data_IF_234199232520
#
_entry.id   IF_234199232520
#
_cell.length_a   1.000
_cell.length_b   1.000
_cell.length_c   1.000
_cell.angle_alpha   90.00
_cell.angle_beta   90.00
_cell.angle_gamma   90.00
#
_symmetry.space_group_name_H-M   'P 1'
#
loop_
_entity.id
_entity.type
_entity.pdbx_description
1 polymer ?
#
# COMPACT_ATOMS: atom_id res chain seq x y z
N UNK A 1 -20.25 25.10 -41.91
CA UNK A 1 -19.40 26.35 -41.07
C UNK A 1 -18.63 25.73 -39.59
N UNK A 2 -17.52 24.63 -40.29
CA UNK A 2 -16.74 24.14 -38.99
C UNK A 2 -15.47 25.20 -38.96
N UNK A 3 -15.16 25.92 -37.85
CA UNK A 3 -13.71 26.30 -37.16
C UNK A 3 -14.49 26.96 -36.48
N UNK A 4 -13.93 26.83 -34.92
CA UNK A 4 -13.78 28.04 -33.90
C UNK A 4 -13.71 27.29 -32.48
N UNK A 5 -13.37 26.04 -32.26
CA UNK A 5 -13.44 25.33 -31.25
C UNK A 5 -12.28 25.43 -30.14
N UNK A 6 -11.29 26.03 -30.91
CA UNK A 6 -9.15 25.69 -30.45
C UNK A 6 -9.39 27.15 -29.87
N UNK A 7 -9.92 27.71 -29.73
CA UNK A 7 -9.54 29.54 -28.87
C UNK A 7 -9.77 29.49 -27.40
N UNK A 8 -10.19 28.88 -26.76
CA UNK A 8 -10.78 28.75 -25.31
C UNK A 8 -10.22 28.26 -24.39
N UNK A 9 -9.35 27.51 -24.99
CA UNK A 9 -8.33 26.70 -23.97
C UNK A 9 -7.01 27.12 -23.78
N UNK A 10 -6.79 28.01 -24.48
CA UNK A 10 -5.18 28.35 -24.39
C UNK A 10 -4.79 29.96 -23.78
N UNK A 11 -5.80 30.86 -22.84
CA UNK A 11 -5.62 31.93 -21.92
C UNK A 11 -5.75 31.27 -20.82
N UNK A 12 -5.87 30.49 -20.22
CA UNK A 12 -6.23 30.57 -18.63
C UNK A 12 -4.75 29.91 -18.45
N UNK A 13 -3.94 28.75 -18.68
CA UNK A 13 -2.33 28.49 -18.63
C UNK A 13 -1.28 29.73 -18.51
N UNK A 14 -1.70 31.03 -18.95
CA UNK A 14 -0.89 31.80 -19.59
C UNK A 14 -0.34 32.86 -18.47
N UNK A 15 -1.16 33.08 -17.13
CA UNK A 15 -1.09 34.26 -16.66
C UNK A 15 -1.01 34.02 -14.83
N UNK A 16 -0.63 32.47 -14.80
CA UNK A 16 -0.14 32.37 -13.28
C UNK A 16 1.23 31.77 -13.36
N UNK A 17 2.24 31.68 -14.73
CA UNK A 17 3.73 31.21 -14.89
C UNK A 17 4.50 32.39 -14.99
N UNK A 18 4.27 34.04 -14.57
CA UNK A 18 4.96 34.62 -14.83
C UNK A 18 5.58 34.84 -13.41
N UNK A 19 5.55 34.35 -12.30
CA UNK A 19 5.87 34.63 -11.18
C UNK A 19 7.09 33.82 -10.54
N UNK A 20 7.30 32.73 -11.35
CA UNK A 20 8.29 32.00 -10.69
C UNK A 20 9.33 31.32 -11.92
N UNK A 21 10.89 32.17 -11.72
CA UNK A 21 11.77 32.11 -12.44
C UNK A 21 12.43 30.51 -12.63
N UNK A 22 11.92 29.45 -11.95
CA UNK A 22 12.42 28.13 -12.37
C UNK A 22 12.35 27.22 -13.15
N UNK A 23 11.27 27.49 -14.24
CA UNK A 23 10.97 26.83 -15.65
C UNK A 23 11.65 27.26 -16.64
N UNK A 24 12.69 27.99 -17.00
CA UNK A 24 13.40 28.34 -17.79
C UNK A 24 15.11 27.16 -18.33
N UNK A 25 15.48 26.72 -16.83
CA UNK A 25 16.00 25.26 -16.92
C UNK A 25 15.51 23.94 -17.13
N UNK A 26 14.15 24.02 -17.48
CA UNK A 26 13.75 22.71 -17.73
C UNK A 26 13.49 22.32 -19.45
N UNK A 27 13.91 23.59 -19.91
CA UNK A 27 13.59 23.88 -21.44
C UNK A 27 14.73 23.39 -22.27
N UNK A 28 16.06 23.13 -21.86
CA UNK A 28 17.55 22.46 -21.92
C UNK A 28 18.14 21.31 -21.27
N UNK A 29 18.08 20.87 -20.09
CA UNK A 29 18.06 19.65 -19.52
C UNK A 29 17.84 18.72 -20.57
N UNK A 30 19.03 18.21 -21.03
CA UNK A 30 18.65 16.68 -22.32
C UNK A 30 17.64 15.90 -21.63
N UNK A 31 16.52 15.36 -22.42
CA UNK A 31 16.19 14.27 -22.58
C UNK A 31 17.12 13.81 -22.44
N UNK A 32 17.99 13.28 -21.62
CA UNK A 32 19.44 12.14 -22.14
C UNK A 32 19.00 10.89 -22.42
N UNK A 33 19.16 10.69 -23.67
CA UNK A 33 19.58 9.96 -24.80
C UNK A 33 20.60 9.09 -24.20
N UNK A 34 19.74 8.14 -22.52
CA UNK A 34 20.68 7.12 -21.59
C UNK A 34 21.36 6.53 -23.21
N UNK A 35 22.40 6.21 -23.54
CA UNK A 35 23.57 5.38 -24.29
C UNK A 35 23.54 4.14 -23.73
N UNK A 36 22.27 3.68 -23.78
CA UNK A 36 22.09 2.08 -22.98
C UNK A 36 20.69 1.98 -24.13
N UNK A 37 20.82 1.76 -25.01
CA UNK A 37 20.09 1.07 -26.34
C UNK A 37 20.81 -0.08 -25.86
N UNK A 38 21.10 -1.29 -25.02
CA UNK A 38 20.04 -2.23 -26.07
C UNK A 38 18.85 -1.87 -26.82
N UNK A 39 19.07 -1.86 -27.95
CA UNK A 39 17.75 -1.34 -28.79
C UNK A 39 16.81 -2.92 -28.42
N UNK A 40 15.63 -2.24 -27.89
CA UNK A 40 14.72 -3.55 -28.27
C UNK A 40 14.63 -4.05 -29.59
N UNK A 41 15.37 -4.08 -30.60
CA UNK A 41 15.66 -4.18 -31.87
C UNK A 41 16.99 -5.72 -31.76
N UNK A 42 17.86 -5.71 -30.49
CA UNK A 42 18.29 -7.00 -30.55
C UNK A 42 17.60 -8.46 -30.58
N UNK A 43 16.47 -7.86 -30.68
CA UNK A 43 16.07 -9.38 -30.74
C UNK A 43 15.79 -9.66 -32.32
N UNK A 44 16.95 -10.53 -32.82
CA UNK A 44 16.32 -11.20 -33.80
C UNK A 44 15.02 -11.64 -34.44
N UNK A 45 14.62 -11.10 -35.83
CA UNK A 45 13.32 -11.55 -35.71
C UNK A 45 12.94 -12.96 -36.14
N UNK A 46 13.07 -13.71 -35.56
CA UNK A 46 12.53 -15.18 -36.45
C UNK A 46 11.12 -15.58 -37.13
N UNK A 47 11.63 -15.80 -38.19
CA UNK A 47 10.42 -15.79 -39.17
C UNK A 47 9.98 -17.82 -38.90
N UNK A 48 9.05 -17.55 -39.16
CA UNK A 48 8.18 -18.90 -39.44
C UNK A 48 7.22 -19.44 -40.48
N UNK A 49 7.62 -20.36 -41.20
CA UNK A 49 6.33 -20.36 -42.45
C UNK A 49 5.10 -21.42 -41.83
N UNK A 50 5.51 -21.60 -40.50
CA UNK A 50 4.29 -22.49 -39.76
C UNK A 50 3.71 -21.64 -38.73
N UNK A 51 2.54 -21.49 -39.39
CA UNK A 51 1.34 -20.99 -38.07
C UNK A 51 1.01 -21.80 -37.00
N UNK A 52 1.40 -21.38 -35.98
CA UNK A 52 0.67 -21.83 -34.99
C UNK A 52 0.43 -20.37 -33.50
N UNK A 53 -0.25 -20.84 -33.06
CA UNK A 53 -0.56 -20.04 -31.68
C UNK A 53 0.46 -20.45 -31.01
N UNK A 54 1.22 -19.06 -30.19
CA UNK A 54 1.98 -18.61 -29.21
C UNK A 54 0.90 -19.91 -28.32
N UNK A 55 2.49 -20.56 -27.76
CA UNK A 55 1.98 -21.60 -26.12
C UNK A 55 1.81 -20.84 -25.08
N UNK A 56 1.20 -20.80 -24.21
CA UNK A 56 1.18 -20.41 -22.52
C UNK A 56 2.56 -20.49 -22.26
N UNK A 57 3.58 -19.50 -21.87
CA UNK A 57 4.64 -19.38 -21.05
C UNK A 57 4.06 -20.32 -20.02
N UNK A 58 5.91 -21.10 -19.48
CA UNK A 58 5.07 -22.07 -18.34
C UNK A 58 4.86 -21.22 -16.92
N UNK A 59 4.69 -21.90 -15.87
CA UNK A 59 4.27 -21.28 -14.49
C UNK A 59 4.59 -20.61 -13.76
N UNK A 60 5.00 -19.35 -13.59
CA UNK A 60 6.21 -18.48 -12.64
C UNK A 60 6.37 -19.08 -11.33
N UNK A 61 7.02 -19.82 -11.02
CA UNK A 61 7.62 -20.63 -9.97
C UNK A 61 7.12 -19.71 -8.27
N UNK A 62 6.47 -19.69 -7.56
CA UNK A 62 6.64 -18.96 -6.37
C UNK A 62 7.44 -19.49 -5.31
N UNK A 63 8.22 -18.31 -5.06
CA UNK A 63 9.73 -18.64 -4.24
C UNK A 63 9.20 -18.79 -2.64
N UNK A 64 9.98 -19.40 -1.81
CA UNK A 64 10.00 -20.11 -0.89
C UNK A 64 11.35 -20.11 -0.03
N UNK A 65 11.11 -19.49 1.09
CA UNK A 65 12.19 -19.82 2.19
C UNK A 65 12.64 -21.12 3.32
N UNK A 66 11.21 -21.05 3.69
CA UNK A 66 10.55 -22.21 5.02
C UNK A 66 9.39 -22.60 4.23
N UNK A 67 9.40 -24.01 4.96
CA UNK A 67 8.09 -24.47 5.02
C UNK A 67 7.09 -24.13 5.61
N UNK A 68 5.38 -24.87 5.17
CA UNK A 68 4.55 -24.62 6.19
C UNK A 68 5.07 -25.18 8.10
N UNK A 69 6.17 -25.65 7.94
CA UNK A 69 6.46 -26.02 9.68
C UNK A 69 7.72 -25.24 10.06
N UNK A 70 8.04 -24.17 9.33
CA UNK A 70 9.08 -23.56 9.81
C UNK A 70 10.40 -24.36 9.82
N UNK A 71 10.26 -24.95 8.88
CA UNK A 71 11.96 -25.68 8.36
C UNK A 71 12.58 -24.74 7.27
N UNK A 72 13.62 -24.88 6.71
CA UNK A 72 14.35 -24.04 5.83
C UNK A 72 14.12 -25.13 4.66
N UNK A 73 13.96 -24.05 3.52
CA UNK A 73 14.39 -25.04 2.19
C UNK A 73 15.33 -24.18 1.42
N UNK A 74 15.61 -23.36 2.00
CA UNK A 74 16.85 -22.48 0.89
C UNK A 74 17.55 -21.91 1.75
N UNK A 75 18.44 -22.49 2.44
CA UNK A 75 19.68 -21.89 3.82
C UNK A 75 20.06 -20.87 3.38
N UNK A 76 20.54 -20.84 2.17
CA UNK A 76 21.43 -19.23 1.78
C UNK A 76 20.65 -17.93 2.01
N UNK A 77 19.54 -18.25 2.29
CA UNK A 77 18.28 -17.53 2.45
C UNK A 77 18.04 -16.81 4.03
N UNK A 78 18.54 -17.68 4.91
CA UNK A 78 18.36 -17.44 6.38
C UNK A 78 19.60 -16.26 7.57
N UNK A 79 20.48 -15.80 6.27
CA UNK A 79 20.67 -14.63 6.83
C UNK A 79 20.45 -13.23 7.44
N UNK A 80 19.17 -13.30 7.65
CA UNK A 80 19.03 -11.92 8.05
C UNK A 80 18.93 -11.75 9.71
N UNK A 81 19.39 -10.46 10.16
CA UNK A 81 19.99 -10.13 11.38
C UNK A 81 18.20 -10.65 12.52
N UNK A 82 18.89 -11.17 14.05
CA UNK A 82 17.86 -11.88 14.69
C UNK A 82 16.73 -10.51 15.66
N UNK A 83 17.44 -8.92 15.26
CA UNK A 83 16.75 -8.09 15.82
C UNK A 83 15.72 -8.11 14.26
N UNK A 84 15.99 -7.69 13.17
CA UNK A 84 15.31 -7.70 12.02
C UNK A 84 14.06 -8.51 11.81
N UNK A 85 14.00 -10.07 12.75
CA UNK A 85 13.75 -11.15 12.74
C UNK A 85 12.37 -10.98 13.74
N UNK A 86 13.04 -10.54 14.73
CA UNK A 86 11.97 -10.21 15.86
C UNK A 86 11.38 -9.45 15.85
N UNK A 87 12.10 -8.00 15.56
CA UNK A 87 11.00 -6.84 15.22
C UNK A 87 9.83 -7.26 14.01
N UNK A 88 10.12 -7.94 12.84
CA UNK A 88 9.32 -8.37 11.76
C UNK A 88 7.81 -9.60 12.83
N UNK A 89 8.16 -10.33 13.35
CA UNK A 89 7.48 -11.22 14.13
C UNK A 89 6.76 -10.05 14.94
N UNK A 90 7.08 -9.79 16.10
CA UNK A 90 6.26 -8.81 16.83
C UNK A 90 5.44 -7.88 16.10
N UNK A 91 6.08 -6.91 14.85
CA UNK A 91 4.93 -6.24 14.42
C UNK A 91 3.62 -7.00 13.86
N UNK A 92 4.02 -8.18 13.12
CA UNK A 92 3.07 -9.11 12.89
C UNK A 92 1.34 -9.85 13.78
N UNK A 93 2.18 -9.43 15.13
CA UNK A 93 1.61 -10.00 16.11
C UNK A 93 0.73 -8.66 16.70
N UNK A 94 1.51 -7.69 16.30
CA UNK A 94 0.53 -6.18 16.86
C UNK A 94 -0.32 -5.98 15.94
N UNK A 95 0.14 -6.64 14.79
CA UNK A 95 -1.26 -5.83 13.68
C UNK A 95 -2.23 -6.84 13.42
N UNK A 96 -2.16 -8.21 14.00
CA UNK A 96 -3.14 -9.05 14.08
C UNK A 96 -4.00 -8.41 15.23
N UNK A 97 -3.35 -8.20 16.71
CA UNK A 97 -4.25 -7.85 17.77
C UNK A 97 -4.93 -6.51 17.32
N UNK A 98 -4.16 -5.73 16.57
CA UNK A 98 -4.83 -4.10 16.14
C UNK A 98 -6.13 -4.50 15.20
N UNK A 99 -6.18 -5.24 14.52
CA UNK A 99 -6.92 -5.37 13.29
C UNK A 99 -7.87 -6.17 14.40
N UNK A 100 -7.81 -7.21 15.13
CA UNK A 100 -8.82 -7.86 15.90
C UNK A 100 -9.61 -6.87 16.69
N UNK A 101 -9.25 -6.52 17.75
CA UNK A 101 -9.76 -5.40 18.25
C UNK A 101 -10.42 -3.85 17.78
N UNK A 102 -9.77 -3.39 16.44
CA UNK A 102 -10.40 -2.38 15.53
C UNK A 102 -11.76 -3.14 15.13
N UNK A 103 -11.68 -4.07 14.27
CA UNK A 103 -12.73 -4.68 13.53
C UNK A 103 -13.80 -4.99 14.94
N UNK A 104 -14.02 -5.59 16.03
CA UNK A 104 -14.86 -5.44 16.85
C UNK A 104 -15.20 -3.92 17.09
N UNK A 105 -14.73 -2.90 17.15
CA UNK A 105 -14.78 -1.60 17.92
C UNK A 105 -15.58 -1.23 16.87
N UNK A 106 -15.39 -1.41 15.44
CA UNK A 106 -16.69 -0.74 14.57
C UNK A 106 -17.56 -1.75 14.42
N UNK A 107 -17.79 -2.78 14.72
CA UNK A 107 -18.87 -3.62 15.07
C UNK A 107 -19.75 -3.45 16.45
N UNK A 108 -18.95 -2.58 17.29
CA UNK A 108 -19.84 -1.71 18.01
C UNK A 108 -20.75 -0.22 17.64
N UNK A 109 -20.28 -0.04 16.16
CA UNK A 109 -20.36 1.64 16.17
C UNK A 109 -19.82 2.90 16.61
N UNK A 110 -18.59 2.24 17.27
CA UNK A 110 -17.28 3.37 17.39
C UNK A 110 -16.49 4.00 16.30
N UNK A 111 -15.82 3.22 15.67
CA UNK A 111 -15.70 4.01 14.26
C UNK A 111 -16.60 3.53 13.07
N UNK A 112 -16.98 4.16 12.42
CA UNK A 112 -17.87 3.86 10.53
C UNK A 112 -17.26 2.97 9.72
N UNK A 113 -15.87 2.84 9.71
CA UNK A 113 -15.15 1.31 9.18
C UNK A 113 -13.86 0.77 9.68
N UNK A 114 -13.95 -0.49 9.10
CA UNK A 114 -12.64 -0.92 9.38
C UNK A 114 -12.41 -1.67 8.06
N UNK A 115 -11.01 -2.39 8.07
CA UNK A 115 -10.72 -3.78 7.17
C UNK A 115 -9.72 -4.16 7.81
N UNK A 116 -9.66 -4.95 8.37
CA UNK A 116 -8.59 -5.73 8.68
C UNK A 116 -7.69 -6.71 7.35
N UNK A 117 -6.43 -6.71 8.03
CA UNK A 117 -5.29 -7.48 7.19
C UNK A 117 -4.57 -8.99 7.41
N UNK A 118 -5.68 -9.64 7.70
CA UNK A 118 -5.99 -10.75 8.07
C UNK A 118 -5.29 -11.67 7.08
N UNK A 119 -3.70 -12.86 7.48
CA UNK A 119 -3.47 -13.28 6.19
C UNK A 119 -2.28 -12.59 5.89
N UNK A 120 -2.23 -11.08 5.79
CA UNK A 120 -1.24 -10.38 4.56
C UNK A 120 -0.36 -9.76 5.61
N UNK A 121 0.07 -10.01 6.86
CA UNK A 121 0.88 -9.46 8.27
C UNK A 121 1.98 -9.73 7.44
N UNK A 122 2.84 -11.03 7.18
CA UNK A 122 4.22 -10.84 6.58
C UNK A 122 4.62 -10.36 5.10
N UNK A 123 3.46 -10.32 4.83
CA UNK A 123 3.79 -9.50 2.86
C UNK A 123 4.24 -8.05 3.56
N UNK A 124 3.01 -7.36 4.19
CA UNK A 124 3.17 -6.03 4.29
C UNK A 124 4.39 -5.92 5.55
N UNK A 125 4.52 -6.77 6.62
CA UNK A 125 5.70 -6.43 7.61
C UNK A 125 7.03 -6.68 6.84
N UNK A 126 6.82 -7.62 5.97
CA UNK A 126 8.34 -8.27 5.52
C UNK A 126 8.66 -6.94 4.38
N UNK A 127 7.73 -6.73 3.54
CA UNK A 127 8.14 -5.31 2.60
C UNK A 127 9.04 -4.27 3.34
N UNK A 128 7.75 -3.77 4.68
CA UNK A 128 8.03 -2.33 5.53
C UNK A 128 9.55 -2.96 6.26
N UNK A 129 10.08 -4.11 6.43
CA UNK A 129 11.17 -4.45 6.56
C UNK A 129 12.77 -4.47 5.75
N UNK A 130 11.86 -4.35 4.43
CA UNK A 130 13.32 -4.76 3.32
C UNK A 130 13.34 -3.13 2.61
N UNK A 131 12.47 -2.30 2.68
CA UNK A 131 12.71 -1.06 1.87
C UNK A 131 13.74 -0.12 3.09
N UNK A 132 14.16 0.82 2.63
CA UNK A 132 15.15 1.54 3.84
C UNK A 132 14.19 2.93 3.92
N UNK A 133 14.33 3.40 4.80
CA UNK A 133 13.21 4.53 5.46
C UNK A 133 12.59 5.41 4.78
N UNK A 134 13.88 6.08 3.67
CA UNK A 134 13.84 7.25 2.73
C UNK A 134 12.91 6.39 1.48
N UNK A 135 12.72 5.53 1.37
CA UNK A 135 12.01 4.72 0.49
C UNK A 135 10.36 5.30 0.10
N UNK A 136 9.42 5.66 -0.58
CA UNK A 136 8.26 6.64 -0.49
C UNK A 136 7.26 4.95 -1.01
N UNK A 137 6.73 5.15 0.16
CA UNK A 137 5.32 3.95 -0.09
C UNK A 137 4.07 4.62 -0.71
N UNK A 138 3.37 3.95 -1.34
CA UNK A 138 1.88 4.35 -1.82
C UNK A 138 1.26 3.32 -1.62
N UNK A 139 0.01 3.02 -0.65
CA UNK A 139 -0.42 1.99 -0.18
C UNK A 139 -1.49 1.93 -0.69
N UNK A 140 -2.27 1.07 -0.31
CA UNK A 140 -4.18 0.73 -1.23
C UNK A 140 -4.85 1.00 -0.19
N UNK A 141 -4.88 0.33 0.83
CA UNK A 141 -5.58 0.23 2.20
C UNK A 141 -5.39 -1.00 2.90
N UNK A 142 -4.38 -1.40 2.61
CA UNK A 142 -4.30 -3.10 3.83
C UNK A 142 -2.83 -3.17 4.11
N UNK A 143 -2.31 -1.72 4.18
CA UNK A 143 -0.67 -1.88 4.31
C UNK A 143 -0.25 -1.36 5.74
N UNK A 144 -1.52 -1.98 6.78
CA UNK A 144 -0.97 -1.68 8.50
C UNK A 144 0.27 -1.87 8.61
N UNK A 145 0.68 -3.46 8.00
CA UNK A 145 2.23 -3.84 8.44
C UNK A 145 3.36 -2.93 8.15
N UNK A 146 3.15 -2.45 6.75
CA UNK A 146 4.15 -1.50 6.74
C UNK A 146 4.55 -0.12 7.38
N UNK A 147 3.45 0.57 7.84
CA UNK A 147 3.08 1.58 8.43
C UNK A 147 3.51 1.61 10.25
N UNK A 148 3.55 0.66 9.87
CA UNK A 148 3.26 0.12 11.52
C UNK A 148 5.16 -0.12 11.85
N UNK A 149 5.49 -1.14 10.88
CA UNK A 149 6.79 -1.27 11.11
C UNK A 149 7.54 0.16 11.14
N UNK A 150 7.31 0.97 10.31
CA UNK A 150 8.38 2.51 10.20
C UNK A 150 7.88 3.03 11.27
N UNK A 151 7.07 2.43 12.28
CA UNK A 151 6.64 3.97 13.98
C UNK A 151 5.14 4.13 13.71
N UNK A 152 4.65 4.32 12.75
CA UNK A 152 3.01 4.46 13.30
C UNK A 152 2.31 3.62 13.86
N UNK A 153 2.18 4.57 15.37
CA UNK A 153 1.43 4.10 16.71
C UNK A 153 -0.18 3.48 16.19
N UNK A 154 -0.51 3.09 17.22
CA UNK A 154 -1.58 2.59 17.65
C UNK A 154 -2.59 3.78 18.12
N UNK A 155 -2.30 4.90 18.56
CA UNK A 155 -2.63 6.33 18.72
C UNK A 155 -2.81 7.04 17.80
N UNK A 156 -1.93 7.08 16.09
CA UNK A 156 -2.33 7.46 15.34
C UNK A 156 -3.41 6.57 14.15
N UNK A 157 -3.24 5.84 14.64
CA UNK A 157 -4.15 4.82 13.75
C UNK A 157 -5.68 5.36 13.97
N UNK A 158 -5.71 4.98 15.96
CA UNK A 158 -7.18 5.23 15.76
C UNK A 158 -7.67 6.80 16.25
N UNK A 159 -7.01 7.77 16.09
CA UNK A 159 -6.74 9.17 15.83
C UNK A 159 -7.42 9.64 14.62
N UNK A 160 -6.50 8.67 13.31
CA UNK A 160 -7.27 8.58 12.20
C UNK A 160 -8.75 7.83 11.72
N UNK A 161 -8.97 6.75 12.62
CA UNK A 161 -10.12 6.26 12.43
C UNK A 161 -11.32 6.73 13.27
N UNK A 162 -10.89 7.55 14.35
CA UNK A 162 -12.18 8.24 15.25
C UNK A 162 -12.07 9.69 14.32
N UNK A 163 -11.16 9.92 13.42
CA UNK A 163 -11.46 11.37 12.55
C UNK A 163 -11.02 12.50 13.82
N UNK A 164 -10.35 12.17 15.09
CA UNK A 164 -10.10 13.30 16.48
C UNK A 164 -9.30 14.22 15.92
N UNK A 165 -9.17 15.43 16.93
CA UNK A 165 -8.13 16.75 16.84
C UNK A 165 -6.78 16.37 16.49
N UNK A 166 -6.23 15.09 16.53
CA UNK A 166 -4.99 14.34 16.58
C UNK A 166 -4.91 13.65 15.37
N UNK A 167 -5.97 13.39 14.39
CA UNK A 167 -5.91 13.27 13.62
C UNK A 167 -4.96 13.95 12.26
N UNK A 168 -3.60 13.91 11.75
CA UNK A 168 -2.89 14.40 11.28
C UNK A 168 -3.63 15.09 9.36
N UNK A 169 -4.57 14.23 9.18
CA UNK A 169 -5.68 13.63 7.60
C UNK A 169 -6.61 15.10 8.02
N UNK A 170 -7.43 15.53 9.69
CA UNK A 170 -7.61 16.43 9.96
C UNK A 170 -9.60 15.81 9.75
N UNK A 171 -9.76 14.46 10.19
CA UNK A 171 -10.77 14.00 10.14
C UNK A 171 -11.73 13.67 8.82
N UNK A 172 -10.79 13.88 8.10
CA UNK A 172 -11.34 14.41 6.23
C UNK A 172 -11.80 12.80 5.62
N UNK A 173 -11.06 11.77 5.72
CA UNK A 173 -10.92 11.15 4.98
C UNK A 173 -11.66 9.27 6.05
N UNK A 174 -12.13 9.08 5.13
CA UNK A 174 -13.06 7.53 5.79
C UNK A 174 -11.89 6.52 6.68
N UNK A 175 -12.19 6.31 7.58
CA UNK A 175 -11.06 5.44 8.53
C UNK A 175 -10.13 4.44 7.57
N UNK A 176 -8.95 4.23 8.27
CA UNK A 176 -8.20 2.90 7.43
C UNK A 176 -7.32 3.73 6.67
N UNK A 177 -7.63 5.23 5.91
CA UNK A 177 -6.78 6.03 5.26
C UNK A 177 -5.86 6.42 5.77
N UNK A 178 -4.57 5.74 5.86
CA UNK A 178 -3.50 6.28 7.03
C UNK A 178 -2.40 7.20 5.71
N UNK A 179 -1.86 7.97 6.57
CA UNK A 179 -0.87 8.94 5.67
C UNK A 179 0.04 9.33 6.56
N UNK A 180 1.41 9.16 6.41
CA UNK A 180 2.64 9.85 7.04
C UNK A 180 3.86 10.48 6.35
N UNK A 181 3.79 11.57 5.82
CA UNK A 181 4.98 12.30 5.03
C UNK A 181 6.08 11.91 6.04
N UNK A 182 6.22 12.04 7.92
CA UNK A 182 7.28 11.87 9.04
C UNK A 182 8.21 10.28 8.45
N UNK A 183 6.96 9.15 7.80
CA UNK A 183 7.53 7.67 7.72
C UNK A 183 7.28 7.62 6.25
N UNK A 184 7.54 8.57 5.22
CA UNK A 184 7.53 8.57 3.59
C UNK A 184 6.35 7.35 3.38
N UNK A 185 5.06 7.68 3.62
CA UNK A 185 3.78 6.91 3.49
C UNK A 185 2.78 8.14 3.32
N UNK A 186 2.46 7.47 1.67
CA UNK A 186 1.33 8.59 0.74
C UNK A 186 0.51 8.52 1.74
N UNK A 187 -0.68 8.92 1.44
CA UNK A 187 -2.13 9.39 1.90
C UNK A 187 -2.69 8.26 1.26
N UNK A 188 -3.43 6.68 1.74
CA UNK A 188 -4.65 6.27 0.93
C UNK A 188 -5.33 7.03 0.61
N UNK A 189 -6.13 6.76 -0.80
CA UNK A 189 -7.37 7.42 -1.24
C UNK A 189 -8.37 5.92 -1.61
N UNK A 190 -9.71 5.91 -1.90
CA UNK A 190 -10.33 4.99 -2.25
C UNK A 190 -10.43 4.58 -3.63
N UNK A 191 -9.98 5.10 -4.42
CA UNK A 191 -9.94 5.05 -6.09
C UNK A 191 -8.49 3.94 -6.09
N UNK A 192 -9.41 2.96 -6.30
CA UNK A 192 -8.92 1.92 -6.82
C UNK A 192 -7.23 2.52 -8.18
N UNK A 193 -6.01 1.56 -7.55
CA UNK A 193 -4.95 1.88 -8.58
C UNK A 193 -4.44 3.38 -9.23
N UNK A 194 -4.98 4.34 -8.82
CA UNK A 194 -4.70 5.71 -8.98
C UNK A 194 -3.59 6.09 -8.07
N UNK A 195 -3.15 5.42 -7.03
CA UNK A 195 -1.15 5.57 -6.63
C UNK A 195 -0.50 5.24 -7.29
N UNK A 196 -0.90 3.72 -8.67
CA UNK A 196 0.32 2.98 -9.42
C UNK A 196 0.53 3.93 -10.00
N UNK A 197 0.08 4.75 -11.08
CA UNK A 197 1.26 5.52 -12.27
C UNK A 197 1.54 7.10 -11.20
N UNK A 198 1.12 7.01 -10.10
CA UNK A 198 1.77 8.37 -9.45
C UNK A 198 3.14 7.66 -8.78
N UNK A 199 3.41 6.83 -8.31
CA UNK A 199 4.32 5.48 -7.91
C UNK A 199 5.19 5.74 -9.17
N UNK A 200 5.35 5.28 -10.11
CA UNK A 200 5.99 5.51 -11.12
C UNK A 200 6.37 6.95 -11.68
N UNK A 201 5.18 7.99 -11.30
CA UNK A 201 5.65 9.20 -11.82
C UNK A 201 6.92 9.28 -10.75
N UNK A 202 6.79 9.54 -9.17
CA UNK A 202 8.04 9.61 -8.27
C UNK A 202 8.88 8.98 -8.94
N UNK A 203 8.86 7.46 -8.86
CA UNK A 203 9.94 7.10 -9.24
C UNK A 203 10.80 7.70 -10.33
N UNK A 204 9.87 7.90 -11.58
CA UNK A 204 10.53 8.64 -13.31
C UNK A 204 11.58 9.85 -12.09
N UNK A 205 10.72 10.95 -11.35
CA UNK A 205 11.95 11.66 -10.48
C UNK A 205 12.85 11.44 -9.69
N UNK A 206 13.29 10.20 -8.96
CA UNK A 206 14.13 10.03 -8.26
C UNK A 206 15.31 9.26 -9.19
N UNK A 207 15.13 8.62 -10.88
CA UNK A 207 15.94 8.52 -11.21
C UNK A 207 16.58 9.69 -12.09
N UNK A 208 15.59 11.07 -12.37
CA UNK A 208 16.15 12.15 -13.03
C UNK A 208 17.14 12.95 -11.82
N UNK A 209 16.91 12.76 -10.85
CA UNK A 209 17.58 13.32 -9.82
C UNK A 209 18.77 12.85 -9.40
N UNK A 210 19.13 11.14 -9.70
CA UNK A 210 20.24 10.22 -9.09
C UNK A 210 20.40 10.07 -7.92
N UNK A 211 18.77 10.30 -7.07
CA UNK A 211 18.76 9.52 -5.82
C UNK A 211 18.18 8.04 -6.05
N UNK A 212 19.19 7.66 -4.82
CA UNK A 212 19.03 6.00 -4.31
C UNK A 212 17.95 5.69 -3.63
N UNK A 213 16.85 6.00 -4.20
CA UNK A 213 15.11 5.95 -3.60
C UNK A 213 14.60 4.63 -4.44
N UNK A 214 13.45 4.33 -3.84
CA UNK A 214 12.33 3.83 -4.42
C UNK A 214 10.82 4.34 -4.34
N UNK A 215 10.27 4.09 -5.59
CA UNK A 215 8.57 4.27 -4.94
C UNK A 215 8.17 3.02 -4.86
N UNK A 216 7.82 2.74 -3.74
CA UNK A 216 6.84 1.42 -3.75
C UNK A 216 5.36 1.47 -3.63
N UNK A 217 4.67 0.72 -4.44
CA UNK A 217 3.20 0.70 -4.20
C UNK A 217 2.37 -0.74 -4.72
N UNK A 218 1.63 -0.73 -3.38
CA UNK A 218 0.69 -2.15 -3.03
C UNK A 218 -0.48 -1.52 -3.88
N UNK A 219 -0.71 -3.19 -4.19
CA UNK A 219 -2.29 -3.05 -5.27
C UNK A 219 -2.75 -4.19 -4.62
N UNK A 220 -3.72 -4.76 -4.57
CA UNK A 220 -4.50 -5.94 -4.85
C UNK A 220 -4.06 -6.92 -6.47
N UNK A 221 -4.84 -8.08 -6.53
CA UNK A 221 -4.94 -8.37 -7.87
C UNK A 221 -5.91 -7.87 -8.60
N UNK A 222 -7.57 -7.60 -7.69
CA UNK A 222 -8.76 -6.96 -8.43
C UNK A 222 -8.01 -5.62 -9.24
N UNK A 223 -7.03 -4.78 -8.41
CA UNK A 223 -6.43 -3.85 -8.39
C UNK A 223 -6.22 -3.42 -9.79
N UNK A 224 -5.07 -4.47 -10.42
CA UNK A 224 -4.27 -4.50 -11.38
C UNK A 224 -5.83 -5.17 -12.64
N UNK A 225 -6.44 -5.07 -12.48
CA UNK A 225 -7.52 -5.25 -13.74
C UNK A 225 -8.08 -3.68 -14.26
N UNK A 226 -7.98 -2.74 -13.28
CA UNK A 226 -8.05 -1.17 -13.48
C UNK A 226 -7.08 -0.91 -14.75
N UNK A 227 -7.31 -0.07 -15.95
CA UNK A 227 -6.73 0.84 -16.69
C UNK A 227 -5.76 1.86 -16.08
N UNK A 228 -5.28 2.16 -14.90
CA UNK A 228 -4.02 3.13 -14.84
C UNK A 228 -3.16 1.69 -14.50
N UNK A 229 -3.23 0.52 -13.87
CA UNK A 229 -2.60 -0.49 -13.69
C UNK A 229 -1.31 -0.60 -14.84
N UNK A 230 -2.48 -0.80 -15.85
CA UNK A 230 -1.35 -0.99 -17.52
C UNK A 230 -0.39 -0.09 -17.55
N UNK A 231 -1.34 1.59 -17.72
CA UNK A 231 -0.63 2.74 -17.73
C UNK A 231 0.56 2.69 -16.85
N UNK A 232 0.59 2.50 -16.01
CA UNK A 232 2.09 2.69 -14.74
C UNK A 232 2.76 1.61 -15.27
N UNK A 233 2.37 0.23 -15.27
CA UNK A 233 3.76 -0.55 -15.89
C UNK A 233 4.23 -0.22 -16.90
N UNK A 234 3.02 0.26 -18.37
CA UNK A 234 4.33 0.86 -19.13
C UNK A 234 5.15 2.10 -19.12
N UNK A 235 4.61 3.16 -18.50
CA UNK A 235 5.35 4.45 -17.93
C UNK A 235 6.45 3.85 -17.79
N UNK A 236 6.39 3.14 -16.64
CA UNK A 236 8.04 2.35 -15.23
C UNK A 236 8.51 1.74 -16.49
N UNK A 237 8.28 1.19 -17.15
CA UNK A 237 9.59 -0.13 -18.47
C UNK A 237 10.19 1.23 -19.15
N UNK A 238 9.21 1.94 -19.84
CA UNK A 238 9.67 3.12 -21.00
C UNK A 238 10.67 4.37 -20.39
N UNK A 239 10.34 4.60 -19.38
CA UNK A 239 10.68 5.73 -18.83
C UNK A 239 12.03 5.42 -17.84
N UNK A 240 12.06 3.90 -17.70
CA UNK A 240 13.13 3.18 -16.50
C UNK A 240 12.75 3.96 -15.24
N UNK A 241 11.43 3.63 -14.43
CA UNK A 241 11.33 4.54 -13.01
C UNK A 241 12.00 3.48 -12.14
N UNK A 242 12.23 4.26 -11.18
CA UNK A 242 12.74 3.44 -10.07
C UNK A 242 11.57 3.00 -9.28
N UNK A 243 10.90 2.30 -9.46
CA UNK A 243 9.33 1.75 -9.16
C UNK A 243 9.23 0.35 -8.80
N UNK A 244 8.92 -0.07 -7.52
CA UNK A 244 8.74 -1.40 -7.22
C UNK A 244 7.13 -1.37 -7.14
N UNK A 245 6.63 -2.46 -8.12
CA UNK A 245 5.24 -2.68 -7.81
C UNK A 245 5.03 -4.39 -7.16
N UNK A 246 4.32 -4.24 -5.86
CA UNK A 246 3.71 -4.91 -5.18
C UNK A 246 2.60 -5.27 -5.42
N UNK A 247 2.14 -6.47 -5.94
CA UNK A 247 1.28 -7.10 -6.22
C UNK A 247 0.41 -8.15 -4.82
N UNK A 248 -0.13 -7.84 -4.20
CA UNK A 248 -0.90 -8.87 -3.01
C UNK A 248 -2.22 -9.58 -3.82
N UNK A 249 -1.91 -10.51 -4.33
CA UNK A 249 -3.03 -11.50 -4.51
C UNK A 249 -3.46 -12.31 -3.36
N UNK A 250 -4.43 -12.26 -3.13
CA UNK A 250 -5.05 -13.21 -2.02
C UNK A 250 -6.58 -13.53 -2.44
N UNK A 251 -6.40 -13.55 -3.79
CA UNK A 251 -7.76 -14.66 -4.43
C UNK A 251 -8.47 -14.03 -4.45
N UNK A 252 -9.26 -12.93 -4.04
CA UNK A 252 -10.44 -12.30 -4.24
C UNK A 252 -10.35 -10.85 -4.32
N UNK A 253 -11.02 -10.24 -4.94
CA UNK A 253 -11.33 -9.10 -4.81
C UNK A 253 -12.99 -8.50 -4.14
N UNK A 254 -13.43 -8.47 -2.93
CA UNK A 254 -14.62 -8.49 -2.80
C UNK A 254 -14.94 -9.51 -2.50
N UNK A 255 -16.13 -9.99 -3.21
CA UNK A 255 -16.54 -11.19 -3.77
C UNK A 255 -15.87 -12.27 -5.00
N UNK A 256 -15.46 -11.30 -6.17
CA UNK A 256 -14.83 -11.96 -6.94
C UNK A 256 -13.52 -12.80 -6.96
N UNK A 257 -13.90 -14.35 -7.25
CA UNK A 257 -12.37 -14.87 -7.32
C UNK A 257 -11.41 -14.55 -8.25
N UNK A 258 -10.75 -14.96 -8.39
CA UNK A 258 -9.32 -15.01 -9.60
C UNK A 258 -9.47 -15.44 -10.56
N UNK A 259 -10.52 -16.56 -10.44
CA UNK A 259 -11.09 -17.19 -11.80
C UNK A 259 -11.72 -16.19 -12.96
N UNK A 260 -12.59 -15.33 -12.27
CA UNK A 260 -13.34 -14.42 -12.96
C UNK A 260 -12.78 -13.20 -12.92
N UNK A 261 -11.19 -12.99 -12.33
CA UNK A 261 -10.81 -11.88 -12.36
C UNK A 261 -9.75 -11.59 -13.66
N UNK A 262 -9.06 -12.47 -14.40
CA UNK A 262 -7.88 -12.84 -15.07
C UNK A 262 -7.88 -14.41 -15.65
N UNK A 263 -7.23 -14.58 -16.68
CA UNK A 263 -7.80 -15.97 -17.49
C UNK A 263 -5.68 -16.53 -17.44
N UNK A 264 -4.61 -15.29 -17.46
CA UNK A 264 -3.49 -15.64 -17.66
C UNK A 264 -2.55 -16.15 -16.36
N UNK A 265 -1.35 -16.45 -16.23
CA UNK A 265 -1.04 -17.15 -14.97
C UNK A 265 -0.51 -15.95 -14.30
N UNK A 266 -1.59 -15.32 -13.23
CA UNK A 266 -1.70 -14.35 -12.48
C UNK A 266 -1.32 -13.09 -12.72
N UNK A 267 -0.49 -11.76 -11.96
CA UNK A 267 -0.20 -10.57 -11.96
C UNK A 267 0.91 -10.79 -12.86
N UNK A 268 2.01 -11.78 -12.08
CA UNK A 268 3.39 -11.60 -12.25
C UNK A 268 3.48 -11.98 -14.05
N UNK A 269 2.67 -12.89 -14.78
CA UNK A 269 2.36 -13.14 -15.78
C UNK A 269 2.49 -11.75 -17.02
N UNK A 270 1.07 -11.04 -16.53
CA UNK A 270 1.44 -9.56 -16.97
C UNK A 270 2.30 -8.92 -17.00
N UNK A 271 3.11 -8.87 -16.05
CA UNK A 271 4.68 -7.83 -15.81
C UNK A 271 5.93 -7.97 -16.92
N UNK A 272 5.69 -9.68 -17.10
CA UNK A 272 6.56 -9.53 -18.41
C UNK A 272 6.86 -9.07 -19.61
N UNK A 273 5.39 -8.72 -20.26
CA UNK A 273 5.12 -8.67 -21.16
C UNK A 273 5.43 -6.90 -21.07
N UNK A 274 5.46 -6.07 -20.38
CA UNK A 274 6.24 -4.91 -20.16
C UNK A 274 8.31 -4.55 -20.10
N UNK A 275 8.51 -5.91 -20.10
CA UNK A 275 9.97 -6.29 -19.70
C UNK A 275 10.79 -5.51 -18.57
N UNK A 276 9.16 -5.58 -17.51
CA UNK A 276 9.70 -5.60 -15.72
C UNK A 276 9.95 -7.00 -15.23
N UNK A 277 11.30 -7.00 -14.58
CA UNK A 277 11.70 -7.63 -13.69
C UNK A 277 11.10 -8.40 -12.78
N UNK A 278 10.37 -9.49 -12.69
CA UNK A 278 8.94 -10.20 -12.04
C UNK A 278 9.60 -11.19 -11.25
N UNK A 279 9.23 -11.33 -10.18
CA UNK A 279 9.06 -12.68 -8.92
C UNK A 279 8.08 -12.69 -8.68
N UNK A 280 7.81 -14.38 -8.36
CA UNK A 280 6.24 -14.53 -7.52
C UNK A 280 6.91 -15.00 -6.34
N UNK A 281 6.38 -15.44 -4.91
CA UNK A 281 6.31 -15.09 -3.71
C UNK A 281 5.58 -15.48 -2.95
N UNK A 282 5.86 -16.57 -2.06
CA UNK A 282 4.87 -17.22 -0.85
C UNK A 282 4.45 -15.62 0.03
N UNK A 283 3.64 -15.29 0.04
CA UNK A 283 3.43 -13.92 0.79
C UNK A 283 3.05 -14.36 2.14
N UNK A 284 3.27 -15.77 2.50
CA UNK A 284 3.44 -16.30 4.12
C UNK A 284 4.79 -16.38 4.52
N UNK A 285 5.59 -15.90 3.97
CA UNK A 285 6.97 -16.56 4.02
C UNK A 285 7.50 -15.08 3.96
N UNK A 286 7.84 -14.42 5.43
CA UNK A 286 8.59 -13.40 6.10
C UNK A 286 10.01 -13.34 5.80
N UNK A 287 10.87 -14.59 5.60
CA UNK A 287 11.82 -14.36 4.71
C UNK A 287 12.02 -14.17 3.52
N UNK A 288 11.42 -14.80 2.69
CA UNK A 288 10.84 -15.15 1.38
C UNK A 288 10.79 -13.64 0.67
N UNK A 289 9.54 -12.93 1.32
CA UNK A 289 9.18 -11.40 1.23
C UNK A 289 10.27 -10.37 1.39
N UNK A 290 11.52 -10.89 2.57
CA UNK A 290 12.07 -9.59 2.98
C UNK A 290 12.94 -9.79 2.05
N UNK A 291 14.10 -11.49 1.47
CA UNK A 291 14.97 -11.21 0.32
C UNK A 291 14.53 -10.63 -0.78
N UNK A 292 13.42 -11.08 -1.42
CA UNK A 292 13.21 -10.78 -2.67
C UNK A 292 12.83 -9.01 -2.28
N UNK A 293 12.06 -8.42 -1.43
CA UNK A 293 12.03 -6.94 -1.68
C UNK A 293 13.81 -6.33 -1.66
N UNK A 294 14.43 -6.55 -0.74
CA UNK A 294 15.65 -6.48 -1.01
C UNK A 294 16.60 -6.62 -2.06
N UNK A 295 16.41 -7.58 -2.92
CA UNK A 295 16.80 -7.99 -4.19
C UNK A 295 15.91 -7.08 -5.60
N UNK A 296 14.77 -7.08 -4.79
CA UNK A 296 13.91 -6.02 -5.94
C UNK A 296 14.53 -4.16 -5.91
N UNK A 297 14.45 -4.14 -4.43
CA UNK A 297 14.71 -2.77 -4.33
C UNK A 297 16.69 -2.13 -4.89
N UNK A 298 16.95 -3.63 -4.66
CA UNK A 298 18.98 -3.23 -4.68
C UNK A 298 18.87 -3.18 -6.11
N UNK A 299 18.23 -4.13 -7.02
CA UNK A 299 17.93 -3.60 -8.51
C UNK A 299 17.37 -2.78 -9.36
N UNK A 300 16.45 -2.32 -8.52
CA UNK A 300 15.81 -0.88 -8.84
C UNK A 300 16.86 0.46 -9.11
N UNK A 301 17.81 0.55 -7.95
CA UNK A 301 18.63 1.97 -7.33
C UNK A 301 19.73 1.28 -8.14
N UNK A 302 20.10 0.23 -8.57
CA UNK A 302 21.51 -0.13 -9.21
C UNK A 302 20.93 -0.22 -10.81
N UNK A 303 19.78 -0.53 -11.60
CA UNK A 303 20.01 -0.84 -12.78
C UNK A 303 19.03 0.30 -13.20
N UNK A 304 18.49 0.98 -12.35
CA UNK A 304 17.17 2.19 -12.72
C UNK A 304 16.47 1.79 -13.47
N UNK A 305 15.70 0.73 -13.87
CA UNK A 305 14.60 -0.19 -13.73
C UNK A 305 13.35 -0.67 -12.89
N UNK A 306 12.49 -0.77 -13.34
CA UNK A 306 11.15 -1.21 -12.92
C UNK A 306 11.42 -2.73 -12.15
N UNK A 307 11.35 -2.81 -11.28
CA UNK A 307 10.83 -4.20 -10.65
C UNK A 307 9.27 -4.54 -10.29
N UNK A 308 8.74 -5.93 -10.29
CA UNK A 308 7.32 -6.24 -9.99
C UNK A 308 7.75 -7.80 -8.87
N UNK A 309 6.63 -8.04 -7.97
CA UNK A 309 6.52 -9.11 -6.78
C UNK A 309 5.22 -9.26 -6.75
N UNK A 310 4.79 -10.12 -7.36
CA UNK A 310 3.47 -10.93 -6.87
C UNK A 310 3.77 -11.61 -5.48
N UNK A 311 2.93 -11.18 -4.37
CA UNK A 311 2.65 -12.02 -3.40
C UNK A 311 1.43 -13.16 -3.03
N UNK A 312 1.49 -14.44 -3.47
CA UNK A 312 0.55 -15.30 -3.15
C UNK A 312 0.33 -15.49 -1.98
N UNK A 313 -1.16 -14.92 -1.52
CA UNK A 313 -1.37 -15.16 0.10
C UNK A 313 -3.03 -15.54 0.08
N UNK A 314 -4.07 -15.38 1.15
CA UNK A 314 -5.03 -15.51 0.90
C UNK A 314 -5.39 -14.31 2.30
N UNK A 315 -7.05 -13.89 1.94
CA UNK A 315 -7.65 -12.85 2.29
C UNK A 315 -8.37 -14.18 3.78
N UNK A 316 -7.69 -13.90 5.18
CA UNK A 316 -8.70 -14.71 5.86
C UNK A 316 -9.77 -13.89 6.54
N UNK A 317 -9.80 -12.94 6.39
CA UNK A 317 -11.00 -12.01 7.07
C UNK A 317 -12.16 -11.40 5.88
N UNK A 318 -12.80 -11.53 6.10
CA UNK A 318 -13.85 -10.29 5.36
C UNK A 318 -13.24 -9.04 4.66
N UNK A 319 -13.63 -9.11 3.43
CA UNK A 319 -13.04 -7.73 2.56
C UNK A 319 -13.20 -6.32 3.08
N UNK A 320 -14.50 -6.30 4.44
CA UNK A 320 -14.49 -5.13 5.13
C UNK A 320 -15.50 -5.62 6.37
N UNK A 321 -15.47 -4.54 7.08
CA UNK A 321 -16.63 -4.47 7.93
C UNK A 321 -18.27 -4.12 7.22
N UNK A 322 -18.23 -3.90 6.50
CA UNK A 322 -19.08 -3.75 5.01
C UNK A 322 -19.86 -4.84 4.45
N UNK A 323 -18.93 -6.19 4.39
CA UNK A 323 -18.96 -7.53 3.87
C UNK A 323 -18.80 -8.60 5.00
N UNK A 324 -19.76 -9.71 3.82
CA UNK A 324 -19.98 -10.64 4.60
C UNK A 324 -19.08 -12.10 3.78
N UNK A 325 -17.99 -12.36 3.84
CA UNK A 325 -17.83 -13.17 2.73
C UNK A 325 -18.30 -14.94 3.18
N UNK A 326 -18.58 -15.33 4.04
CA UNK A 326 -19.55 -16.45 4.10
C UNK A 326 -20.35 -16.79 2.68
N UNK A 327 -20.87 -15.88 2.67
CA UNK A 327 -22.12 -15.98 1.64
C UNK A 327 -21.03 -16.07 0.00
N UNK A 328 -19.49 -16.13 -0.28
CA UNK A 328 -19.36 -16.90 -1.51
C UNK A 328 -17.97 -17.03 -0.93
N UNK A 329 -17.66 -17.30 -0.34
CA UNK A 329 -16.29 -18.40 0.06
C UNK A 329 -16.90 -19.43 1.31
N UNK A 330 -16.15 -20.73 1.09
CA UNK A 330 -16.74 -21.61 1.74
C UNK A 330 -16.13 -21.95 3.12
N UNK A 331 -16.50 -22.25 4.47
CA UNK A 331 -15.77 -22.26 5.80
C UNK A 331 -14.37 -23.33 5.32
N UNK A 332 -14.58 -24.53 5.25
CA UNK A 332 -13.24 -25.46 4.67
C UNK A 332 -12.04 -24.58 3.99
N UNK A 333 -12.53 -23.77 2.86
CA UNK A 333 -11.49 -22.80 2.36
C UNK A 333 -10.69 -21.70 3.09
N UNK A 334 -11.14 -21.70 3.78
CA UNK A 334 -11.05 -20.32 5.20
C UNK A 334 -10.20 -21.03 5.89
N UNK A 335 -10.81 -21.91 6.89
CA UNK A 335 -9.79 -22.75 7.41
C UNK A 335 -8.97 -23.44 7.23
N UNK A 336 -8.66 -23.87 6.06
CA UNK A 336 -7.40 -24.43 5.81
C UNK A 336 -6.49 -23.06 5.42
N UNK A 337 -6.40 -22.21 5.12
CA UNK A 337 -5.73 -21.33 5.20
C UNK A 337 -5.23 -20.69 6.40
N UNK A 338 -6.12 -20.76 7.26
CA UNK A 338 -5.94 -20.40 8.67
C UNK A 338 -5.48 -21.24 9.75
N UNK A 339 -5.75 -22.70 9.54
CA UNK A 339 -4.69 -23.75 9.99
C UNK A 339 -3.31 -24.22 9.28
N UNK A 340 -2.91 -23.73 8.31
CA UNK A 340 -1.98 -24.22 7.58
C UNK A 340 -0.99 -23.56 7.02
N UNK A 341 -1.64 -22.29 6.76
CA UNK A 341 -0.94 -20.99 6.23
C UNK A 341 -0.78 -19.65 7.13
N UNK A 342 -0.51 -19.99 8.09
CA UNK A 342 -0.59 -19.06 8.81
C UNK A 342 0.59 -17.76 8.57
N UNK A 343 1.29 -17.13 8.28
CA UNK A 343 2.21 -16.31 8.06
C UNK A 343 2.73 -16.10 9.63
N UNK A 344 2.28 -15.82 10.81
CA UNK A 344 2.75 -15.27 12.00
C UNK A 344 2.99 -16.81 13.07
N UNK A 345 2.16 -18.10 12.92
CA UNK A 345 2.55 -18.98 13.15
C UNK A 345 3.98 -19.76 12.13
N UNK A 346 3.60 -19.66 11.04
CA UNK A 346 5.43 -20.40 10.39
C UNK A 346 6.23 -19.59 10.94
N UNK A 347 6.45 -18.04 11.00
CA UNK A 347 7.27 -17.49 11.13
C UNK A 347 7.76 -17.94 13.07
N UNK A 348 6.79 -17.78 13.82
CA UNK A 348 7.41 -18.36 15.02
C UNK A 348 7.96 -19.94 15.13
N UNK A 349 7.47 -20.99 14.66
CA UNK A 349 7.96 -21.89 14.32
C UNK A 349 9.21 -22.27 13.99
N UNK A 350 10.04 -21.12 12.89
CA UNK A 350 11.10 -21.39 12.48
C UNK A 350 11.93 -20.77 13.28
N UNK A 351 11.80 -19.31 14.21
CA UNK A 351 12.50 -18.97 15.14
C UNK A 351 12.64 -20.07 16.38
N UNK A 352 11.75 -20.70 16.28
CA UNK A 352 11.75 -21.42 17.81
C UNK A 352 12.40 -22.58 17.56
N UNK A 353 12.35 -23.31 15.98
CA UNK A 353 13.47 -24.41 15.62
C UNK A 353 14.83 -24.27 15.70
N UNK A 354 15.13 -22.88 14.88
CA UNK A 354 16.48 -21.91 14.62
C UNK A 354 17.15 -21.90 16.22
N UNK A 355 16.81 -21.50 17.31
CA UNK A 355 16.89 -21.48 18.59
C UNK A 355 16.97 -19.66 18.75
N UNK A 356 16.36 -18.87 17.68
CA UNK A 356 16.56 -17.87 17.20
C UNK A 356 15.92 -16.53 18.29
N UNK A 357 14.77 -17.14 18.77
CA UNK A 357 13.76 -16.75 19.83
C UNK A 357 13.39 -17.67 20.75
N UNK A 358 13.37 -17.80 22.04
CA UNK A 358 12.97 -18.16 22.96
C UNK A 358 11.36 -18.13 23.36
N UNK A 359 10.47 -18.93 23.06
CA UNK A 359 9.18 -18.55 22.74
C UNK A 359 8.88 -19.47 24.28
N UNK A 360 7.95 -18.28 25.00
CA UNK A 360 7.19 -18.46 26.51
C UNK A 360 5.63 -18.44 26.46
N UNK A 361 5.36 -19.31 26.83
CA UNK A 361 3.61 -19.51 25.98
C UNK A 361 3.11 -18.31 27.81
N UNK A 362 3.60 -18.66 28.66
CA UNK A 362 3.06 -17.54 29.65
C UNK A 362 3.52 -15.62 29.46
N UNK A 363 4.42 -15.57 28.63
CA UNK A 363 4.78 -14.58 28.64
C UNK A 363 4.20 -13.94 27.51
N UNK A 364 4.04 -14.93 26.63
CA UNK A 364 3.78 -14.35 25.22
C UNK A 364 2.34 -14.12 25.25
N UNK A 365 1.00 -15.01 26.22
CA UNK A 365 0.38 -14.42 26.77
C UNK A 365 -0.10 -13.07 27.53
N UNK A 366 1.13 -13.10 28.28
CA UNK A 366 0.82 -11.31 29.19
C UNK A 366 1.30 -10.29 28.23
N UNK A 367 2.32 -10.66 27.06
CA UNK A 367 2.49 -9.57 26.18
C UNK A 367 1.35 -9.34 25.15
N UNK A 368 0.71 -10.02 24.33
CA UNK A 368 -0.57 -10.10 24.12
C UNK A 368 -1.78 -9.13 25.01
N UNK A 369 -1.87 -9.42 25.96
CA UNK A 369 -2.91 -8.84 26.89
C UNK A 369 -2.53 -7.55 27.62
N UNK A 370 -1.18 -7.27 27.75
CA UNK A 370 -0.48 -5.69 27.95
C UNK A 370 -0.76 -4.87 25.97
N UNK A 371 -0.72 -5.27 24.70
CA UNK A 371 -1.12 -4.91 23.63
C UNK A 371 -2.90 -4.61 23.80
N UNK A 372 -3.39 -5.11 24.33
CA UNK A 372 -4.86 -5.31 23.95
C UNK A 372 -5.05 -4.13 25.14
N UNK A 373 -4.53 -3.70 26.27
CA UNK A 373 -4.91 -2.99 27.21
C UNK A 373 -4.24 -2.04 26.86
N UNK A 374 -3.44 -1.74 25.88
CA UNK A 374 -3.02 -0.22 25.29
C UNK A 374 -3.52 -0.03 24.51
N UNK A 375 -4.46 -0.70 23.77
CA UNK A 375 -5.09 -0.45 22.49
C UNK A 375 -6.64 -0.36 23.24
N UNK A 376 -6.93 -0.52 24.43
CA UNK A 376 -8.04 -0.21 24.68
C UNK A 376 -7.75 1.09 25.64
N UNK A 377 -7.12 1.49 26.15
CA UNK A 377 -6.44 2.88 26.61
C UNK A 377 -6.53 3.77 26.09
N UNK A 378 -5.75 3.34 24.53
CA UNK A 378 -5.24 3.95 23.35
C UNK A 378 -7.12 4.90 23.11
N UNK A 379 -8.13 3.47 22.87
CA UNK A 379 -9.23 4.25 22.39
C UNK A 379 -10.03 4.62 23.07
N UNK A 380 -9.80 4.61 24.50
CA UNK A 380 -10.58 5.39 25.33
C UNK A 380 -10.02 7.28 25.10
N UNK A 381 -8.96 7.10 25.00
CA UNK A 381 -8.19 8.57 25.13
C UNK A 381 -8.62 9.05 23.68
N UNK A 382 -8.77 8.13 22.75
CA UNK A 382 -8.76 8.59 21.27
C UNK A 382 -10.68 9.06 22.10
N UNK A 383 -11.51 8.48 21.64
CA UNK A 383 -12.90 9.10 22.10
C UNK A 383 -13.44 9.99 22.87
N UNK A 384 -12.28 10.03 23.76
CA UNK A 384 -12.82 11.56 24.51
C UNK A 384 -12.07 12.77 24.19
N UNK A 385 -11.24 12.82 22.81
CA UNK A 385 -10.67 13.70 22.66
C UNK A 385 -12.00 14.44 21.62
N UNK A 386 -11.72 15.59 21.19
CA UNK A 386 -12.47 16.53 20.26
C UNK A 386 -12.96 15.88 18.94
N UNK A 387 -13.78 15.86 18.02
CA UNK A 387 -13.32 16.76 16.46
C UNK A 387 -12.85 17.60 16.23
N UNK A 388 -11.40 17.85 15.18
CA UNK A 388 -11.48 18.98 14.41
C UNK A 388 -12.44 19.90 14.75
N UNK A 389 -11.79 21.55 14.36
CA UNK A 389 -12.50 22.83 14.39
C UNK A 389 -13.58 22.13 13.23
N UNK A 390 -15.05 22.81 12.97
CA UNK A 390 -15.64 23.02 11.66
C UNK A 390 -14.99 23.49 10.63
N UNK A 391 -14.22 24.53 10.68
CA UNK A 391 -13.97 24.98 9.82
C UNK A 391 -12.56 25.06 9.11
N UNK A 392 -12.04 23.49 9.42
CA UNK A 392 -11.10 22.97 8.86
C UNK A 392 -11.99 22.17 7.78
N UNK A 393 -12.85 22.27 7.53
CA UNK A 393 -13.22 21.85 6.38
C UNK A 393 -13.06 22.35 4.21
N UNK A 394 -12.45 23.70 5.23
CA UNK A 394 -12.63 24.71 4.09
C UNK A 394 -10.78 24.45 3.94
N UNK A 395 -10.28 23.96 4.74
CA UNK A 395 -8.66 24.04 4.57
C UNK A 395 -8.11 23.30 3.83
N UNK A 396 -6.91 23.03 3.38
CA UNK A 396 -6.04 22.63 2.50
C UNK A 396 -6.88 22.01 1.12
N UNK A 397 -8.07 22.77 0.72
CA UNK A 397 -8.59 22.35 -0.97
C UNK A 397 -7.28 22.99 -1.77
N UNK A 398 -6.88 24.08 -1.18
CA UNK A 398 -5.60 24.72 -2.09
C UNK A 398 -4.51 25.24 -1.26
N UNK A 399 -3.25 25.34 -1.53
CA UNK A 399 -2.38 26.01 -0.46
C UNK A 399 -3.14 27.16 0.40
N UNK A 400 -3.86 28.21 -0.36
CA UNK A 400 -4.29 29.19 0.38
C UNK A 400 -6.22 28.85 0.25
N UNK A 401 -6.72 29.53 0.91
CA UNK A 401 -8.02 29.99 0.72
C UNK A 401 -8.37 30.79 0.03
N UNK A 402 -9.15 30.17 -1.74
CA UNK A 402 -9.72 31.22 -2.54
C UNK A 402 -10.90 32.18 -1.87
N UNK A 403 -11.34 33.13 -2.80
CA UNK A 403 -12.54 34.41 -2.28
C UNK A 403 -13.73 33.30 -2.16
N UNK A 404 -14.10 32.76 -2.62
CA UNK A 404 -15.31 31.99 -2.67
C UNK A 404 -15.36 31.07 -1.33
N UNK A 405 -14.24 30.52 -1.01
CA UNK A 405 -14.17 29.59 -0.25
C UNK A 405 -14.07 30.11 1.46
N UNK A 406 -13.49 31.42 1.49
CA UNK A 406 -13.47 32.52 1.92
C UNK A 406 -15.56 32.62 3.17
N UNK A 407 -15.91 33.36 2.07
CA UNK A 407 -17.24 33.51 1.42
C UNK A 407 -18.25 32.28 2.41
N UNK A 408 -18.02 31.20 1.76
CA UNK A 408 -18.70 29.84 2.40
C UNK A 408 -18.26 29.57 3.22
N UNK A 409 -16.94 29.53 3.95
CA UNK A 409 -16.63 29.71 5.36
C UNK A 409 -17.42 30.56 6.31
N UNK A 410 -17.52 31.69 6.09
CA UNK A 410 -18.30 32.81 6.43
C UNK A 410 -19.86 32.33 6.25
N UNK A 411 -20.43 32.33 5.20
CA UNK A 411 -21.46 31.86 5.48
C UNK A 411 -21.97 30.25 6.59
N UNK A 412 -21.21 29.76 6.54
CA UNK A 412 -21.51 28.80 7.47
C UNK A 412 -21.53 29.12 8.72
N UNK A 413 -20.68 30.20 9.45
CA UNK A 413 -19.97 30.49 10.57
C UNK A 413 -21.65 30.89 10.93
N UNK A 414 -22.37 32.29 9.72
CA UNK A 414 -23.29 32.92 10.17
C UNK A 414 -24.53 31.63 10.28
N UNK A 415 -24.39 30.98 9.38
CA UNK A 415 -25.37 29.70 9.40
C UNK A 415 -25.14 28.69 11.33
N UNK A 416 -24.07 28.81 11.39
CA UNK A 416 -24.18 27.83 12.97
C UNK A 416 -24.29 28.81 14.04
N UNK A 417 -24.18 30.37 13.95
CA UNK A 417 -24.53 31.06 14.88
C UNK A 417 -26.35 31.20 15.12
N UNK A 418 -26.74 31.14 14.05
CA UNK A 418 -28.50 30.88 13.88
C UNK A 418 -29.00 29.68 14.44
N UNK A 419 -28.16 29.14 13.79
CA UNK A 419 -29.33 27.82 14.02
C UNK A 419 -28.11 25.99 14.81
N UNK A 420 -27.35 26.80 15.65
CA UNK A 420 -25.93 25.83 16.31
C UNK A 420 -26.89 24.62 16.98
N UNK A 421 -27.74 25.22 17.70
CA UNK A 421 -28.86 24.07 18.34
C UNK A 421 -29.52 22.71 17.80
N UNK A 422 -28.89 22.52 16.57
CA UNK A 422 -29.34 21.72 15.36
C UNK A 422 -28.07 20.78 15.29
N UNK A 423 -26.92 21.13 15.85
CA UNK A 423 -26.10 20.70 15.22
C UNK A 423 -25.09 20.35 17.22
N UNK A 424 -24.45 19.21 16.58
CA UNK A 424 -23.68 18.86 17.64
C UNK A 424 -22.41 19.44 17.98
N UNK A 425 -22.16 20.69 18.26
CA UNK A 425 -21.09 21.59 18.03
C UNK A 425 -20.06 21.18 19.48
N UNK A 426 -20.53 20.69 20.72
CA UNK A 426 -19.76 20.08 21.35
C UNK A 426 -18.39 19.32 21.30
N UNK A 427 -19.07 18.73 20.23
CA UNK A 427 -18.05 17.44 19.94
C UNK A 427 -17.16 18.33 19.36
N UNK A 428 -17.16 19.16 18.42
CA UNK A 428 -16.02 19.96 17.59
C UNK A 428 -15.03 20.86 18.64
N UNK A 429 -13.79 21.16 18.27
CA UNK A 429 -12.51 21.52 18.56
C UNK A 429 -13.13 23.45 18.60
N UNK A 430 -12.72 24.21 19.93
CA UNK A 430 -12.96 25.64 19.17
C UNK A 430 -12.08 25.95 17.78
N UNK A 431 -11.82 26.76 16.86
CA UNK A 431 -11.34 27.52 16.33
C UNK A 431 -10.29 28.04 16.47
#
# INVERSE_FOLDING_TARGET
>A
MIKNFRQVCRFALYQSALKTNSFQNLSKRAFCYVKHHKTFNDNEEIYTHQLSAASQPDTIPTFRVIDLQGSVLAPQYENIPDEILNKIFDTMVQVEEIDTILNMTQRQGKISFYMPSFGEQATTVGVGAALEFEDLVFPQYREQGTIIYRGYTVRDMLNQCIGNIHDLGKGRQMPVHYGSKALNFVTVSSPLTTQVPQASGAGYGYRLRGENKVAATYFGEGAASEGDWHAALNFAATLSCQTLFLCRNNKYAISTPVVDQYRGDGIAGKSIGYGIKTYRVDGNDALAVYHTVKEARNYIVTNKAPAFIEFMTYRIGDHSTSDHSVMYRTEDEISSWKSTNNPITRLGLYLKKSGRRVFDEAKDKEVRAAIKKDIIAALKEANEQKLPAWNTLFEDVYDQLTPNLKEQKEELRQHLNEYGEHYNLQKFASN
#
